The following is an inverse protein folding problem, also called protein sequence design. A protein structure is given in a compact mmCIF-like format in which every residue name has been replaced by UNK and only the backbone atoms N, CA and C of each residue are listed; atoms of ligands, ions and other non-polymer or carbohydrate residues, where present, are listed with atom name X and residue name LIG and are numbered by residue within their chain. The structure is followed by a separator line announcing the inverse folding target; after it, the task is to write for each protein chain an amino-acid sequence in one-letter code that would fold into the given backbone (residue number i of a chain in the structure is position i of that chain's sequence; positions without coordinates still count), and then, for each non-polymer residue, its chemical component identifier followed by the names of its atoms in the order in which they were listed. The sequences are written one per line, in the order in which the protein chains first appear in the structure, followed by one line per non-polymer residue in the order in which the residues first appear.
data_IF_507567690493
#
_entry.id   IF_507567690493
#
_cell.length_a   1.000
_cell.length_b   1.000
_cell.length_c   1.000
_cell.angle_alpha   90.00
_cell.angle_beta   90.00
_cell.angle_gamma   90.00
#
_symmetry.space_group_name_H-M   'P 1'
#
loop_
_entity.id
_entity.type
_entity.pdbx_description
1 polymer ?
#
# COMPACT_ATOMS: atom_id res chain seq x y z
N UNK A 1 1.57 -4.22 11.52
CA UNK A 1 1.28 -3.61 10.11
C UNK A 1 1.08 -4.26 8.77
N UNK A 2 0.37 -3.38 7.65
CA UNK A 2 0.32 -3.73 6.38
C UNK A 2 0.93 -3.22 5.14
N UNK A 3 1.11 -4.32 4.48
CA UNK A 3 1.49 -3.88 3.33
C UNK A 3 1.37 -4.45 1.90
N UNK A 4 0.71 -3.09 0.80
CA UNK A 4 0.68 -3.42 -0.49
C UNK A 4 -0.64 -3.30 -0.55
N UNK A 5 -1.83 -4.17 -1.46
CA UNK A 5 -3.38 -4.08 -1.49
C UNK A 5 -4.20 -4.06 -0.40
N UNK A 6 -4.84 -3.16 -0.56
CA UNK A 6 -6.01 -3.27 0.36
C UNK A 6 -7.32 -3.59 -0.05
N UNK A 7 -8.35 -2.64 -0.98
CA UNK A 7 -8.95 -3.50 -2.27
C UNK A 7 -10.48 -3.97 -1.16
N UNK A 8 -10.59 -3.40 0.46
CA UNK A 8 -11.57 -3.46 1.11
C UNK A 8 -12.36 -2.52 1.21
N UNK A 9 -12.25 -1.08 0.45
CA UNK A 9 -13.18 0.11 0.64
C UNK A 9 -11.79 1.00 1.04
N UNK A 10 -12.20 2.68 0.63
CA UNK A 10 -11.88 3.57 1.25
C UNK A 10 -12.49 4.92 1.77
N UNK A 11 -13.10 5.01 2.46
CA UNK A 11 -14.01 5.34 3.52
C UNK A 11 -13.51 5.10 4.33
N UNK A 12 -13.14 6.11 5.61
CA UNK A 12 -12.19 6.10 6.83
C UNK A 12 -12.05 5.00 7.57
N UNK A 13 -13.90 4.71 7.72
CA UNK A 13 -14.34 3.23 8.72
C UNK A 13 -13.91 2.36 7.73
N UNK A 14 -13.48 2.54 6.49
CA UNK A 14 -12.65 1.06 5.65
C UNK A 14 -11.22 0.97 5.70
N UNK A 15 -10.43 1.66 5.92
CA UNK A 15 -9.20 1.41 5.83
C UNK A 15 -8.57 0.66 6.55
N UNK A 16 -7.38 0.35 6.07
CA UNK A 16 -6.51 -0.99 7.32
C UNK A 16 -6.29 -0.73 8.42
N UNK A 17 -6.32 0.90 8.91
CA UNK A 17 -6.15 1.01 10.06
C UNK A 17 -7.21 1.07 11.16
N UNK A 18 -8.58 1.53 10.45
CA UNK A 18 -10.24 1.16 11.00
C UNK A 18 -10.32 -0.75 11.09
N UNK A 19 -9.46 -1.29 10.59
CA UNK A 19 -9.59 -2.96 10.45
C UNK A 19 -8.17 -3.17 11.56
N UNK A 20 -7.67 -2.75 12.04
CA UNK A 20 -6.95 -2.77 12.91
C UNK A 20 -5.14 -3.27 13.19
N UNK A 21 -4.99 -2.64 11.81
CA UNK A 21 -3.32 -2.44 11.59
C UNK A 21 -2.88 -1.71 12.24
N UNK A 22 -1.90 -1.39 12.83
CA UNK A 22 -1.14 -0.25 13.55
C UNK A 22 -0.52 1.05 12.66
N UNK A 23 -0.10 0.42 11.56
CA UNK A 23 0.65 1.25 10.55
C UNK A 23 0.07 0.35 8.98
N UNK A 24 0.26 1.24 8.11
CA UNK A 24 -0.11 1.00 6.63
C UNK A 24 0.75 1.60 5.26
N UNK A 25 1.07 1.39 4.64
CA UNK A 25 1.98 1.55 2.83
C UNK A 25 1.59 0.75 2.31
N UNK A 26 0.74 1.08 1.20
CA UNK A 26 0.23 0.99 0.11
C UNK A 26 -0.80 1.36 -0.77
N UNK A 27 -1.21 0.90 -1.76
CA UNK A 27 -2.35 1.37 -2.81
C UNK A 27 -3.83 0.81 -2.02
N UNK A 28 -4.76 1.81 -1.73
CA UNK A 28 -6.07 1.13 -1.44
C UNK A 28 -7.05 0.47 -1.74
N UNK A 29 -6.79 0.44 -3.38
CA UNK A 29 -7.04 -0.60 -4.14
C UNK A 29 -6.46 -1.26 -5.05
N UNK A 30 -7.35 -1.67 -6.51
CA UNK A 30 -6.28 -2.42 -7.62
C UNK A 30 -5.26 -1.17 -8.47
N UNK A 31 -3.94 -2.02 -8.78
CA UNK A 31 -3.08 -1.27 -9.66
C UNK A 31 -3.56 -0.51 -10.94
N UNK A 32 -4.42 -1.58 -11.70
CA UNK A 32 -5.57 -1.06 -12.60
C UNK A 32 -6.52 -0.15 -12.52
N UNK A 33 -6.59 0.05 -11.64
CA UNK A 33 -7.82 1.37 -11.23
C UNK A 33 -7.51 3.03 -10.96
N UNK A 34 -6.39 2.73 -11.63
CA UNK A 34 -5.60 4.35 -11.87
C UNK A 34 -4.44 4.41 -13.02
N UNK A 35 -4.48 5.87 -13.14
CA UNK A 35 -3.17 6.04 -13.47
C UNK A 35 -1.72 6.22 -12.97
N UNK A 36 -0.91 5.05 -13.56
CA UNK A 36 0.51 5.14 -13.21
C UNK A 36 1.64 5.48 -13.60
N UNK A 37 2.64 6.10 -13.01
CA UNK A 37 3.54 6.75 -13.73
C UNK A 37 3.54 6.37 -15.28
N UNK A 38 4.02 4.85 -15.14
CA UNK A 38 4.29 4.56 -16.34
C UNK A 38 2.75 3.85 -17.66
N UNK A 39 1.80 4.28 -17.03
CA UNK A 39 0.72 3.62 -17.74
C UNK A 39 -0.66 5.20 -17.67
N UNK A 40 -0.42 6.05 -17.82
CA UNK A 40 -1.15 7.11 -18.43
C UNK A 40 -2.28 6.85 -19.22
N UNK A 41 -3.57 6.25 -18.55
CA UNK A 41 -5.01 6.17 -18.91
C UNK A 41 -5.72 7.86 -18.88
N UNK A 42 -5.67 8.30 -20.09
CA UNK A 42 -6.64 9.39 -20.54
C UNK A 42 -7.87 8.81 -19.63
N UNK A 43 -8.62 7.54 -19.83
CA UNK A 43 -9.79 7.61 -19.05
C UNK A 43 -10.11 7.66 -17.81
N UNK A 44 -8.59 7.05 -17.05
CA UNK A 44 -8.79 6.99 -15.50
C UNK A 44 -8.92 8.49 -14.68
N UNK A 45 -9.90 8.25 -14.05
CA UNK A 45 -10.44 9.77 -13.21
C UNK A 45 -9.18 10.01 -12.81
N UNK A 46 -8.63 9.24 -11.49
CA UNK A 46 -7.35 9.90 -10.87
C UNK A 46 -6.12 9.29 -11.22
N UNK A 47 -4.86 9.71 -10.66
CA UNK A 47 -3.30 9.03 -10.71
C UNK A 47 -3.72 8.07 -9.33
N UNK A 48 -2.99 6.92 -9.59
CA UNK A 48 -3.11 6.13 -8.19
C UNK A 48 -2.06 6.61 -6.84
N UNK A 49 -2.99 6.90 -5.64
CA UNK A 49 -2.18 7.01 -4.65
C UNK A 49 -1.13 6.28 -4.26
N UNK A 50 -0.35 6.18 -3.94
CA UNK A 50 0.66 5.55 -2.47
C UNK A 50 0.28 6.31 -1.39
N UNK A 51 -0.14 5.45 -0.32
CA UNK A 51 -0.58 6.01 0.85
C UNK A 51 0.66 5.47 2.06
N UNK A 52 0.70 6.40 2.72
CA UNK A 52 1.20 5.43 4.28
C UNK A 52 0.49 6.06 5.05
N UNK A 53 -0.50 4.81 5.88
CA UNK A 53 -1.55 5.08 7.09
C UNK A 53 -2.60 6.09 5.98
N UNK A 54 -2.79 7.22 6.52
CA UNK A 54 -4.38 8.09 5.67
C UNK A 54 -3.34 9.16 4.71
N UNK A 55 -2.37 8.93 5.03
CA UNK A 55 -1.33 10.23 3.76
C UNK A 55 -0.51 9.32 2.55
N UNK A 56 -1.14 10.45 1.55
CA UNK A 56 -0.86 10.32 0.26
C UNK A 56 0.19 10.91 0.08
N UNK A 57 1.82 9.99 -0.16
CA UNK A 57 3.01 10.14 0.17
C UNK A 57 3.55 10.21 -1.45
N UNK A 58 3.01 9.63 -2.75
CA UNK A 58 3.12 9.72 -3.83
C UNK A 58 1.59 9.58 -4.60
N UNK A 59 1.30 10.14 -5.81
CA UNK A 59 0.82 10.05 -6.31
C UNK A 59 0.90 11.03 -8.29
N UNK A 60 0.83 10.38 -9.17
CA UNK A 60 0.42 8.97 -9.33
C UNK A 60 2.03 8.03 -8.81
N UNK A 61 1.32 7.18 -8.59
CA UNK A 61 2.57 5.92 -8.00
C UNK A 61 3.62 5.24 -8.90
N UNK A 62 5.18 5.14 -8.62
CA UNK A 62 5.85 4.34 -9.77
C UNK A 62 5.84 3.04 -9.46
N UNK A 63 4.94 2.40 -10.27
CA UNK A 63 4.46 0.68 -9.97
C UNK A 63 6.07 -0.24 -10.47
N UNK A 64 7.08 0.28 -11.23
CA UNK A 64 8.08 0.03 -11.30
C UNK A 64 9.09 -0.71 -10.00
N UNK A 65 8.95 0.36 -8.86
CA UNK A 65 9.61 0.41 -7.81
C UNK A 65 9.11 -0.01 -6.37
N UNK A 66 7.79 -0.55 -6.69
CA UNK A 66 6.76 -0.42 -5.88
C UNK A 66 6.95 -1.83 -5.04
N UNK A 67 7.05 -3.10 -5.65
CA UNK A 67 7.70 -4.20 -4.86
C UNK A 67 8.72 -4.21 -3.54
N UNK A 68 9.74 -3.43 -4.53
CA UNK A 68 11.32 -3.16 -3.31
C UNK A 68 10.50 -2.27 -2.26
N UNK A 69 9.54 -1.25 -2.16
CA UNK A 69 9.45 -0.11 -1.15
C UNK A 69 8.41 -0.85 -0.59
N UNK A 70 8.10 -1.82 -0.44
CA UNK A 70 7.06 -2.90 0.04
C UNK A 70 7.54 -3.78 1.13
N UNK A 71 9.06 -4.24 -0.02
CA UNK A 71 9.64 -5.30 1.36
C UNK A 71 10.68 -4.35 1.73
N UNK A 72 11.12 -2.99 1.59
CA UNK A 72 11.74 -1.97 2.77
C UNK A 72 11.10 -1.76 3.24
N UNK A 73 9.58 -1.28 3.29
CA UNK A 73 8.46 -1.03 4.73
C UNK A 73 8.38 -2.49 5.43
N UNK A 74 8.55 -3.63 4.85
CA UNK A 74 8.03 -4.89 5.67
C UNK A 74 9.50 -4.73 6.85
N UNK A 75 10.70 -4.88 6.17
CA UNK A 75 11.75 -4.93 7.10
C UNK A 75 11.92 -4.39 8.38
N UNK A 76 11.73 -2.63 7.78
CA UNK A 76 12.15 -1.40 8.50
C UNK A 76 10.55 -1.76 9.53
N UNK A 77 9.87 -2.43 9.62
CA UNK A 77 8.40 -2.63 10.46
C UNK A 77 9.32 -3.96 11.04
N UNK A 78 9.69 -5.39 11.04
CA UNK A 78 10.25 -6.01 11.49
C UNK A 78 11.05 -5.75 12.64
N UNK A 79 12.20 -5.07 12.25
CA UNK A 79 13.60 -4.61 12.77
C UNK A 79 12.99 -3.42 13.49
N UNK A 80 11.86 -2.56 13.95
CA UNK A 80 11.74 -2.19 14.74
C UNK A 80 10.41 -2.64 15.37
N UNK A 81 10.05 -4.07 15.38
CA UNK A 81 8.73 -4.91 16.20
C UNK A 81 10.08 -5.09 16.86
N UNK A 82 11.12 -6.00 16.52
CA UNK A 82 12.01 -6.82 16.96
C UNK A 82 12.69 -5.92 18.16
N UNK A 83 12.84 -4.58 18.12
CA UNK A 83 13.16 -3.87 19.42
C UNK A 83 12.11 -4.19 20.78
N UNK A 84 11.05 -4.47 20.60
CA UNK A 84 9.88 -4.71 21.17
C UNK A 84 9.54 -5.97 21.82
N UNK A 85 9.19 -6.20 23.30
CA UNK A 85 9.37 -7.80 24.24
C UNK A 85 7.56 -8.13 23.47
N UNK A 86 6.90 -7.32 22.36
CA UNK A 86 5.46 -7.73 21.78
C UNK A 86 5.67 -8.61 20.59
N UNK A 87 4.74 -9.68 20.39
CA UNK A 87 4.68 -10.46 18.97
C UNK A 87 4.34 -9.50 18.26
N UNK A 88 4.70 -9.32 17.24
CA UNK A 88 3.66 -8.71 15.84
C UNK A 88 3.54 -9.64 14.97
N UNK A 89 1.94 -8.67 14.24
CA UNK A 89 1.82 -8.77 12.52
C UNK A 89 2.07 -8.35 11.48
N UNK A 90 2.39 -8.90 10.27
CA UNK A 90 2.79 -8.12 9.21
C UNK A 90 1.84 -8.79 7.85
N UNK A 91 0.93 -8.23 7.67
CA UNK A 91 0.35 -8.96 6.45
C UNK A 91 0.88 -8.26 4.85
N UNK A 92 1.37 -8.74 4.54
CA UNK A 92 2.32 -8.50 3.02
C UNK A 92 1.36 -8.54 2.03
N UNK A 93 0.55 -7.87 1.37
CA UNK A 93 -0.19 -8.05 0.34
C UNK A 93 0.31 -7.89 -1.15
N UNK A 94 1.00 -8.09 -1.78
CA UNK A 94 1.57 -7.96 -2.62
C UNK A 94 0.86 -7.92 -4.14
N UNK A 95 1.02 -6.94 -4.98
CA UNK A 95 0.06 -6.69 -6.19
C UNK A 95 0.30 -7.69 -7.24
N UNK A 96 1.07 -7.88 -7.59
CA UNK A 96 2.05 -9.40 -8.27
C UNK A 96 1.10 -10.48 -8.07
N UNK A 97 0.86 -11.26 -8.76
CA UNK A 97 1.12 -10.93 -10.30
C UNK A 97 -0.39 -10.10 -11.30
N UNK A 98 -1.09 -9.36 -10.35
CA UNK A 98 -1.93 -8.88 -11.64
C UNK A 98 -1.81 -8.18 -12.03
N UNK A 99 -2.63 -8.06 -13.44
CA UNK A 99 -2.64 -6.65 -14.75
C UNK A 99 -2.30 -5.95 -14.24
N UNK A 100 -1.89 -4.77 -15.37
CA UNK A 100 -1.77 -3.82 -15.01
C UNK A 100 -2.73 -3.40 -16.03
#
# INVERSE_FOLDING_TARGET
GMAGKWHLGQAAEHTPRAHGFDTFFGIPYSTDMGSSAWQVDASAPLPLPLLQNESIVEQPVDIGGLTDRMVDFSRDFVLSAAQTERPWFLYLGFHQPHVP
#
